data_IF_992934594983
#
_entry.id   IF_992934594983
#
_cell.length_a   1.000
_cell.length_b   1.000
_cell.length_c   1.000
_cell.angle_alpha   90.00
_cell.angle_beta   90.00
_cell.angle_gamma   90.00
#
_symmetry.space_group_name_H-M   'P 1'
#
loop_
_entity.id
_entity.type
_entity.pdbx_description
1 polymer ?
#
# COMPACT_ATOMS: atom_id res chain seq x y z
N UNK A 1 -10.71 -17.58 -18.04
CA UNK A 1 -10.77 -17.68 -16.74
C UNK A 1 -9.14 -18.35 -16.33
N UNK A 2 -8.49 -18.85 -17.17
CA UNK A 2 -6.66 -19.42 -16.71
C UNK A 2 -5.44 -18.65 -16.62
N UNK A 3 -5.45 -17.38 -17.15
CA UNK A 3 -4.92 -16.22 -17.10
C UNK A 3 -4.53 -15.48 -15.44
N UNK A 4 -6.04 -15.20 -15.39
CA UNK A 4 -6.39 -14.63 -14.36
C UNK A 4 -6.23 -15.70 -12.57
N UNK A 5 -6.15 -16.69 -13.11
CA UNK A 5 -5.62 -17.57 -11.96
C UNK A 5 -4.04 -17.40 -12.26
N UNK A 6 -3.63 -17.71 -13.44
CA UNK A 6 -1.91 -17.61 -13.25
C UNK A 6 -1.55 -16.24 -13.00
N UNK A 7 -1.89 -15.36 -12.69
CA UNK A 7 -1.91 -13.99 -12.22
C UNK A 7 -1.61 -13.55 -10.67
N UNK A 8 -2.67 -14.98 -10.25
CA UNK A 8 -2.80 -14.93 -9.06
C UNK A 8 -2.22 -15.99 -8.06
N UNK A 9 -1.57 -16.93 -9.04
CA UNK A 9 -0.81 -18.27 -8.45
C UNK A 9 0.52 -17.67 -8.38
N UNK A 10 0.96 -16.51 -8.75
CA UNK A 10 2.38 -16.08 -8.80
C UNK A 10 2.71 -15.24 -7.45
N UNK A 11 1.26 -14.30 -7.03
CA UNK A 11 1.90 -13.68 -5.89
C UNK A 11 1.45 -14.19 -4.61
N UNK A 12 2.63 -14.22 -3.24
CA UNK A 12 2.40 -15.16 -2.40
C UNK A 12 1.12 -13.96 -1.59
N UNK A 13 0.66 -15.00 -0.45
CA UNK A 13 -0.42 -14.06 0.49
C UNK A 13 -0.06 -13.13 1.33
N UNK A 14 -0.75 -11.91 1.13
CA UNK A 14 -0.33 -10.65 1.55
C UNK A 14 -0.16 -10.79 3.58
N UNK A 15 1.11 -9.96 3.27
CA UNK A 15 1.46 -9.79 4.83
C UNK A 15 0.61 -9.88 6.01
N UNK A 16 -0.58 -8.84 5.81
CA UNK A 16 -1.86 -9.30 6.74
C UNK A 16 -2.13 -10.43 6.98
N UNK A 17 -2.27 -11.43 5.50
CA UNK A 17 -2.61 -12.42 5.74
C UNK A 17 -1.54 -13.92 6.72
N UNK A 18 -0.23 -13.24 6.20
CA UNK A 18 0.35 -14.26 6.93
C UNK A 18 0.61 -14.09 8.61
N UNK A 19 -0.07 -12.78 8.57
CA UNK A 19 0.37 -12.61 10.24
C UNK A 19 -1.05 -12.83 11.17
N UNK A 20 -2.09 -13.35 10.41
CA UNK A 20 -2.97 -14.10 11.06
C UNK A 20 -2.76 -15.44 11.30
N UNK A 21 -1.97 -15.84 10.53
CA UNK A 21 -1.81 -17.43 10.92
C UNK A 21 -0.88 -17.70 11.67
N UNK A 22 0.01 -16.55 12.50
CA UNK A 22 1.17 -16.37 13.40
C UNK A 22 0.55 -16.23 14.66
N UNK A 23 0.81 -17.55 15.62
CA UNK A 23 0.79 -17.70 16.76
C UNK A 23 0.68 -16.13 17.54
N UNK A 24 -0.21 -15.96 18.01
CA UNK A 24 -1.06 -14.88 18.86
C UNK A 24 0.05 -14.20 19.87
N UNK A 25 0.71 -12.66 20.45
CA UNK A 25 1.65 -12.47 20.82
C UNK A 25 3.09 -12.83 20.13
N UNK A 26 3.18 -13.73 18.85
CA UNK A 26 4.54 -13.69 18.40
C UNK A 26 4.45 -13.25 17.18
N UNK A 27 3.80 -12.40 16.54
CA UNK A 27 4.13 -11.54 15.13
C UNK A 27 4.81 -10.89 14.98
N UNK A 28 6.12 -10.56 14.21
CA UNK A 28 7.00 -9.16 14.23
C UNK A 28 6.80 -9.47 12.53
N UNK A 29 5.73 -8.20 12.42
CA UNK A 29 5.64 -7.21 11.40
C UNK A 29 6.83 -6.91 10.35
N UNK A 30 8.32 -6.71 11.05
CA UNK A 30 8.93 -6.73 10.04
C UNK A 30 9.60 -7.90 10.02
N UNK A 31 9.77 -8.88 10.66
CA UNK A 31 10.18 -10.19 9.93
C UNK A 31 9.45 -10.85 8.62
N UNK A 32 8.05 -10.69 9.23
CA UNK A 32 7.24 -11.28 8.03
C UNK A 32 7.27 -10.65 6.57
N UNK A 33 7.27 -9.15 6.60
CA UNK A 33 7.33 -8.36 5.02
C UNK A 33 8.55 -8.76 4.32
N UNK A 34 9.85 -8.71 5.64
CA UNK A 34 11.05 -9.27 5.36
C UNK A 34 11.49 -10.91 4.56
N UNK A 35 10.34 -11.89 5.08
CA UNK A 35 10.42 -13.00 4.29
C UNK A 35 9.51 -12.91 3.15
N UNK A 36 8.75 -12.55 2.62
CA UNK A 36 7.57 -12.14 1.90
C UNK A 36 8.39 -11.63 0.66
N UNK A 37 9.06 -10.62 1.32
CA UNK A 37 9.60 -9.50 -0.03
C UNK A 37 11.02 -10.64 -0.68
N UNK A 38 11.53 -11.24 0.53
CA UNK A 38 12.83 -12.60 -0.36
C UNK A 38 11.94 -13.16 -0.51
N UNK A 39 10.93 -14.05 -0.76
CA UNK A 39 10.22 -15.10 -1.90
C UNK A 39 10.06 -13.96 -3.02
N UNK A 40 8.93 -12.83 -2.80
CA UNK A 40 8.65 -11.88 -4.15
C UNK A 40 10.03 -11.78 -4.87
N UNK A 41 11.55 -11.30 -4.56
CA UNK A 41 12.52 -11.08 -4.98
C UNK A 41 13.26 -12.48 -5.86
N UNK A 42 12.89 -13.88 -5.14
CA UNK A 42 13.75 -14.84 -5.38
C UNK A 42 12.69 -15.69 -6.82
N UNK A 43 12.00 -15.04 -6.88
CA UNK A 43 10.49 -15.67 -7.36
C UNK A 43 10.71 -14.77 -8.98
N UNK A 44 10.75 -13.20 -8.19
CA UNK A 44 11.04 -12.50 -9.36
C UNK A 44 12.23 -12.97 -10.35
N UNK A 45 13.48 -12.92 -9.90
CA UNK A 45 14.66 -13.01 -10.71
C UNK A 45 14.60 -14.61 -11.46
N UNK A 46 14.17 -15.85 -10.60
CA UNK A 46 14.96 -16.78 -11.07
C UNK A 46 13.65 -17.08 -12.20
N UNK A 47 12.54 -16.19 -12.44
CA UNK A 47 11.79 -16.34 -13.77
C UNK A 47 11.12 -14.49 -14.85
N UNK A 48 12.79 -14.46 -14.30
CA UNK A 48 12.95 -12.94 -14.93
C UNK A 48 12.19 -13.34 -16.47
N UNK A 49 12.93 -14.45 -17.38
CA UNK A 49 12.49 -14.70 -18.63
C UNK A 49 11.07 -14.68 -19.09
N UNK A 50 10.70 -15.87 -18.00
CA UNK A 50 9.45 -15.98 -18.12
C UNK A 50 8.42 -15.04 -18.13
N UNK A 51 8.64 -13.70 -17.49
CA UNK A 51 7.46 -12.63 -16.90
C UNK A 51 8.16 -11.72 -18.48
N UNK A 52 8.90 -11.38 -18.57
CA UNK A 52 9.13 -10.91 -19.66
C UNK A 52 8.79 -11.19 -21.00
N UNK A 53 8.55 -12.63 -20.91
CA UNK A 53 7.68 -13.54 -22.43
C UNK A 53 6.20 -13.15 -22.14
N UNK A 54 5.76 -13.56 -20.84
CA UNK A 54 4.20 -13.71 -20.34
C UNK A 54 4.42 -11.75 -21.04
N UNK A 55 4.65 -11.09 -20.10
CA UNK A 55 4.60 -9.52 -21.13
C UNK A 55 4.36 -9.09 -22.51
N UNK A 56 5.31 -9.73 -23.13
CA UNK A 56 5.19 -9.36 -24.40
C UNK A 56 3.93 -10.42 -24.87
N UNK A 57 3.83 -11.63 -24.80
CA UNK A 57 2.06 -11.97 -24.80
C UNK A 57 0.96 -11.34 -24.29
N UNK A 58 1.16 -10.33 -23.63
CA UNK A 58 0.21 -9.85 -23.45
C UNK A 58 0.10 -8.34 -23.97
N UNK A 59 1.41 -8.10 -24.05
CA UNK A 59 1.32 -6.50 -24.96
C UNK A 59 0.81 -6.83 -26.73
N UNK A 60 0.53 -8.42 -27.15
CA UNK A 60 0.20 -8.89 -28.92
C UNK A 60 -0.67 -9.52 -28.75
N UNK A 61 -1.43 -9.21 -27.31
CA UNK A 61 -2.81 -10.07 -27.41
C UNK A 61 -4.30 -8.67 -26.73
N UNK A 62 -3.33 -7.96 -25.91
CA UNK A 62 -4.26 -6.83 -25.62
C UNK A 62 -5.08 -6.28 -26.57
N UNK A 63 -6.40 -5.81 -26.18
CA UNK A 63 -7.36 -4.83 -27.42
C UNK A 63 -6.26 -3.75 -27.24
N UNK A 64 -6.33 -3.40 -27.80
CA UNK A 64 -6.05 -2.06 -27.80
C UNK A 64 -7.13 -0.57 -27.94
N UNK A 65 -8.38 -0.94 -27.99
CA UNK A 65 -9.34 -0.43 -27.56
C UNK A 65 -9.63 -0.72 -26.20
N UNK A 66 -9.87 0.31 -25.41
CA UNK A 66 -10.02 -0.60 -23.91
C UNK A 66 -11.59 -1.26 -23.80
N UNK A 67 -11.71 -2.96 -23.66
CA UNK A 67 -12.59 -2.98 -23.37
C UNK A 67 -12.83 -3.71 -21.97
N UNK A 68 -14.49 -4.10 -21.14
CA UNK A 68 -14.16 -4.05 -19.72
C UNK A 68 -14.76 -5.82 -19.85
N UNK A 69 -14.39 -6.54 -20.84
CA UNK A 69 -14.67 -8.29 -21.17
C UNK A 69 -13.38 -8.86 -20.03
N UNK A 70 -14.17 -10.11 -19.86
CA UNK A 70 -13.11 -10.83 -18.49
C UNK A 70 -11.71 -11.31 -19.09
N UNK A 71 -11.55 -11.32 -20.55
CA UNK A 71 -10.28 -11.71 -21.37
C UNK A 71 -9.68 -10.69 -21.14
N UNK A 72 -9.53 -9.48 -21.71
CA UNK A 72 -8.78 -7.61 -21.12
C UNK A 72 -8.84 -7.58 -19.85
N UNK A 73 -9.90 -8.02 -18.90
CA UNK A 73 -9.74 -7.71 -17.75
C UNK A 73 -8.53 -8.59 -16.86
N UNK A 74 -8.62 -10.18 -17.82
CA UNK A 74 -7.39 -11.14 -17.32
C UNK A 74 -6.09 -10.72 -17.96
N UNK A 75 -5.90 -10.21 -19.22
CA UNK A 75 -4.25 -9.37 -19.36
C UNK A 75 -4.20 -8.52 -18.73
N UNK A 76 -5.05 -7.60 -18.52
CA UNK A 76 -4.18 -6.37 -17.88
C UNK A 76 -3.73 -6.53 -16.18
N UNK A 77 -4.54 -7.84 -15.86
CA UNK A 77 -3.97 -8.49 -14.16
C UNK A 77 -2.80 -9.07 -14.34
N UNK A 78 -2.39 -9.87 -15.68
CA UNK A 78 -1.63 -10.57 -16.01
C UNK A 78 0.08 -9.59 -16.32
N UNK A 79 -0.71 -8.10 -17.18
CA UNK A 79 0.44 -6.97 -17.12
C UNK A 79 0.73 -6.51 -16.32
N UNK A 80 -0.10 -6.14 -15.27
CA UNK A 80 0.18 -5.43 -13.95
C UNK A 80 1.62 -6.72 -12.75
N UNK A 81 0.90 -7.66 -12.63
CA UNK A 81 2.01 -8.95 -12.15
C UNK A 81 3.15 -8.64 -13.14
N UNK A 82 3.32 -8.88 -14.44
CA UNK A 82 4.85 -8.98 -15.41
C UNK A 82 5.09 -7.62 -15.08
N UNK A 83 4.82 -6.49 -14.90
CA UNK A 83 5.71 -5.31 -14.64
C UNK A 83 5.93 -5.06 -13.61
N UNK A 84 5.44 -5.29 -12.38
CA UNK A 84 6.12 -5.42 -11.52
C UNK A 84 6.98 -6.56 -10.34
N UNK A 85 7.07 -7.86 -11.33
CA UNK A 85 8.29 -8.22 -11.45
C UNK A 85 9.21 -8.49 -11.96
N UNK A 86 9.17 -7.69 -13.29
CA UNK A 86 10.09 -6.84 -14.11
C UNK A 86 10.78 -6.30 -13.24
N UNK A 87 9.86 -4.90 -13.08
CA UNK A 87 10.74 -3.98 -12.54
C UNK A 87 11.87 -4.84 -10.85
N UNK A 88 11.22 -5.59 -10.56
CA UNK A 88 11.25 -6.39 -9.01
C UNK A 88 12.60 -6.97 -9.56
N UNK A 89 13.10 -8.07 -10.37
CA UNK A 89 14.15 -8.95 -10.88
C UNK A 89 15.12 -7.94 -11.65
N UNK A 90 15.07 -6.57 -11.59
CA UNK A 90 15.72 -5.35 -12.00
C UNK A 90 16.09 -4.99 -10.80
N UNK A 91 15.63 -4.95 -9.83
CA UNK A 91 16.16 -3.98 -8.94
C UNK A 91 17.12 -5.05 -8.08
N UNK A 92 17.05 -6.23 -7.88
CA UNK A 92 17.64 -7.37 -7.22
C UNK A 92 18.47 -7.73 -7.72
N UNK A 93 18.76 -7.75 -9.13
CA UNK A 93 20.07 -7.80 -9.98
C UNK A 93 21.52 -6.91 -9.60
N UNK A 94 20.60 -5.93 -9.55
CA UNK A 94 21.70 -5.26 -9.15
C UNK A 94 22.66 -4.19 -9.80
N UNK A 95 22.25 -4.34 -11.05
CA UNK A 95 22.82 -3.72 -12.42
C UNK A 95 21.90 -2.51 -12.23
N UNK A 96 22.65 -0.94 -11.70
CA UNK A 96 22.07 -0.08 -12.22
C UNK A 96 21.35 0.20 -13.35
N UNK A 97 22.03 0.49 -14.47
CA UNK A 97 21.99 0.73 -15.75
C UNK A 97 20.58 -0.12 -16.52
N UNK A 98 20.65 -1.15 -16.30
CA UNK A 98 19.90 -2.43 -16.36
C UNK A 98 18.72 -2.25 -16.05
N UNK A 99 18.46 -1.98 -14.39
CA UNK A 99 17.39 -0.98 -13.96
C UNK A 99 16.70 -0.30 -14.15
N UNK A 100 17.63 1.18 -14.50
CA UNK A 100 17.23 2.08 -15.25
C UNK A 100 16.25 1.68 -16.35
N UNK A 101 16.53 0.98 -17.12
CA UNK A 101 16.38 0.85 -18.37
C UNK A 101 14.92 -0.06 -18.38
N UNK A 102 14.81 -0.88 -17.55
CA UNK A 102 13.17 -1.75 -17.06
C UNK A 102 12.40 -0.26 -16.50
N UNK A 103 13.17 0.61 -15.70
CA UNK A 103 12.25 1.59 -15.08
C UNK A 103 11.91 2.52 -16.03
N UNK A 104 12.11 3.04 -16.84
CA UNK A 104 12.18 3.65 -18.27
C UNK A 104 10.86 3.11 -19.07
N UNK A 105 10.82 1.62 -19.52
CA UNK A 105 10.12 1.04 -20.02
C UNK A 105 8.84 1.33 -19.31
N UNK A 106 8.75 0.95 -18.10
CA UNK A 106 7.08 1.38 -17.45
C UNK A 106 6.58 2.33 -17.27
N UNK A 107 7.92 3.72 -17.55
CA UNK A 107 7.41 5.06 -17.87
C UNK A 107 6.50 5.18 -19.02
N UNK A 108 7.34 4.76 -19.67
CA UNK A 108 7.39 5.06 -21.63
C UNK A 108 5.58 4.37 -21.28
N UNK A 109 5.09 2.74 -21.14
CA UNK A 109 3.95 2.25 -21.14
C UNK A 109 3.00 2.78 -20.23
N UNK A 110 3.46 3.52 -18.91
CA UNK A 110 2.49 4.51 -18.61
C UNK A 110 2.03 5.97 -19.37
N UNK A 111 2.92 6.43 -20.06
CA UNK A 111 2.63 7.10 -20.69
C UNK A 111 1.77 6.89 -22.11
N UNK A 112 2.00 5.99 -23.08
CA UNK A 112 1.25 5.14 -23.74
C UNK A 112 0.18 4.80 -23.33
N UNK A 113 -0.05 4.53 -22.55
CA UNK A 113 -1.84 3.83 -21.52
C UNK A 113 -2.74 4.93 -21.74
N UNK A 114 -3.92 4.15 -22.67
CA UNK A 114 -5.30 4.90 -22.77
C UNK A 114 -6.42 4.69 -21.84
N UNK A 115 -5.67 3.79 -20.41
CA UNK A 115 -6.58 3.60 -19.83
C UNK A 115 -5.87 3.13 -18.43
N UNK A 116 -6.76 3.60 -17.67
CA UNK A 116 -6.40 3.71 -15.98
C UNK A 116 -5.87 3.00 -15.61
N UNK A 117 -6.17 1.35 -15.82
CA UNK A 117 -6.12 0.02 -15.06
C UNK A 117 -4.13 0.07 -15.50
N UNK A 118 -4.10 0.40 -16.38
CA UNK A 118 -2.84 0.28 -16.95
C UNK A 118 -1.80 0.89 -16.72
N UNK A 119 -2.38 2.51 -16.02
CA UNK A 119 -1.48 3.48 -15.69
C UNK A 119 -1.33 3.16 -14.13
N UNK A 120 -1.98 2.71 -13.29
CA UNK A 120 -1.86 2.13 -11.91
C UNK A 120 -1.33 1.25 -11.84
N UNK A 121 -1.20 -0.04 -12.74
CA UNK A 121 -0.46 -0.74 -12.63
C UNK A 121 1.34 -0.17 -12.86
N UNK A 122 1.64 0.41 -14.03
CA UNK A 122 2.59 1.20 -14.05
C UNK A 122 3.20 1.83 -12.61
N UNK A 123 2.24 2.40 -11.90
CA UNK A 123 2.29 3.27 -11.16
C UNK A 123 3.06 1.97 -10.01
N UNK A 124 2.22 1.19 -9.65
CA UNK A 124 2.25 0.40 -8.50
C UNK A 124 3.76 -0.77 -8.97
N UNK A 125 3.87 -0.57 -9.81
CA UNK A 125 5.42 -1.26 -10.25
C UNK A 125 6.38 -0.54 -9.67
N UNK A 126 6.24 0.78 -9.69
CA UNK A 126 7.37 1.56 -9.38
C UNK A 126 7.40 2.28 -8.04
N UNK A 127 6.27 1.96 -7.01
CA UNK A 127 5.77 2.98 -6.17
C UNK A 127 6.78 2.30 -5.08
N UNK A 128 7.58 1.41 -4.60
CA UNK A 128 8.82 1.04 -3.60
C UNK A 128 10.16 1.45 -4.02
N UNK A 129 10.54 1.81 -5.44
CA UNK A 129 11.71 2.01 -6.06
C UNK A 129 11.98 3.51 -4.86
N UNK A 130 13.05 4.05 -4.45
CA UNK A 130 13.53 4.84 -3.91
C UNK A 130 14.26 5.60 -4.85
N UNK A 131 14.51 6.93 -4.72
CA UNK A 131 15.48 8.02 -5.58
C UNK A 131 14.85 7.45 -6.87
N UNK A 132 14.08 6.85 -7.51
CA UNK A 132 13.98 6.81 -8.84
C UNK A 132 13.28 7.75 -9.78
N UNK A 133 13.82 8.43 -10.73
CA UNK A 133 12.88 9.52 -11.64
C UNK A 133 12.09 8.93 -11.83
N UNK A 134 11.92 7.96 -12.54
CA UNK A 134 10.11 6.95 -12.77
C UNK A 134 9.20 7.29 -12.35
N UNK A 135 9.63 6.52 -11.03
CA UNK A 135 8.44 6.69 -10.02
C UNK A 135 8.00 8.17 -9.53
N UNK A 136 9.09 9.10 -9.45
CA UNK A 136 8.64 10.29 -9.78
C UNK A 136 7.91 10.90 -10.40
N UNK A 137 8.03 10.97 -12.13
CA UNK A 137 7.09 11.27 -13.37
C UNK A 137 5.81 10.39 -12.92
N UNK A 138 5.88 9.40 -12.72
CA UNK A 138 4.41 8.79 -12.51
C UNK A 138 3.17 9.25 -11.53
N UNK A 139 4.04 9.88 -10.58
CA UNK A 139 3.00 9.97 -9.32
C UNK A 139 2.91 11.56 -9.73
N UNK A 140 4.13 12.20 -10.25
CA UNK A 140 3.57 13.69 -10.37
C UNK A 140 2.58 13.69 -12.05
N UNK A 141 3.35 13.23 -12.68
CA UNK A 141 1.89 13.25 -14.07
C UNK A 141 0.40 12.68 -13.32
N UNK A 142 0.11 11.66 -13.20
CA UNK A 142 -1.04 11.40 -12.64
C UNK A 142 -1.43 12.15 -11.87
N UNK A 143 -1.21 12.90 -10.96
CA UNK A 143 -1.77 13.56 -10.22
C UNK A 143 -1.68 15.19 -11.28
N UNK A 144 -0.95 15.76 -11.73
CA UNK A 144 -1.30 16.81 -12.74
C UNK A 144 -2.48 16.73 -13.67
N UNK A 145 -2.85 14.79 -14.51
CA UNK A 145 -3.83 14.91 -14.46
C UNK A 145 -5.25 14.86 -14.47
N UNK A 146 -5.33 13.89 -13.17
CA UNK A 146 -6.30 14.02 -12.53
C UNK A 146 -6.66 14.56 -11.08
N UNK A 147 -6.01 15.84 -10.78
CA UNK A 147 -6.25 16.12 -9.79
C UNK A 147 -7.85 16.77 -9.31
N UNK A 148 -8.54 17.25 -10.39
CA UNK A 148 -9.71 17.74 -10.06
C UNK A 148 -10.78 16.58 -10.09
N UNK A 149 -10.13 15.14 -10.15
CA UNK A 149 -11.22 14.03 -9.75
C UNK A 149 -10.87 13.19 -9.26
N UNK A 150 -11.74 13.83 -8.07
CA UNK A 150 -11.56 13.62 -6.33
C UNK A 150 -11.45 12.18 -6.08
N UNK A 151 -12.19 11.11 -6.90
CA UNK A 151 -12.29 9.50 -6.48
C UNK A 151 -11.03 9.16 -7.11
N UNK A 152 -10.08 9.61 -8.08
CA UNK A 152 -9.12 9.47 -8.78
C UNK A 152 -7.98 9.44 -7.67
N UNK A 153 -7.80 10.78 -6.76
CA UNK A 153 -6.60 11.03 -6.20
C UNK A 153 -7.12 10.58 -4.96
N UNK A 154 -8.04 9.90 -4.26
CA UNK A 154 -8.38 8.59 -3.29
C UNK A 154 -6.93 7.49 -3.84
N UNK A 155 -7.58 7.08 -5.06
CA UNK A 155 -6.34 6.24 -5.16
C UNK A 155 -5.02 6.46 -5.31
N UNK A 156 -4.63 7.95 -5.85
CA UNK A 156 -2.88 8.14 -6.10
C UNK A 156 -2.93 8.36 -3.98
N UNK A 157 -3.13 8.90 -3.16
CA UNK A 157 -3.42 9.02 -2.05
C UNK A 157 -3.29 7.68 -1.18
N UNK A 158 -3.62 6.51 -1.63
CA UNK A 158 -3.77 5.56 -1.08
C UNK A 158 -2.34 4.99 -1.45
N UNK A 159 -2.31 4.62 -3.61
CA UNK A 159 -0.44 4.48 -3.45
C UNK A 159 0.26 5.24 -2.74
N UNK A 160 0.33 6.14 -2.61
CA UNK A 160 1.92 7.05 -2.02
C UNK A 160 1.83 7.01 -0.43
N UNK A 161 0.67 6.89 0.36
CA UNK A 161 0.77 6.14 1.36
C UNK A 161 0.99 4.85 2.06
N UNK A 162 0.63 3.81 0.96
CA UNK A 162 1.22 2.33 0.75
C UNK A 162 2.29 2.09 0.45
N UNK A 163 3.42 3.28 0.14
CA UNK A 163 4.81 2.76 -0.35
C UNK A 163 5.44 2.76 0.67
N UNK A 164 6.87 1.96 0.53
CA UNK A 164 7.79 1.71 1.69
C UNK A 164 9.36 2.95 1.42
N UNK A 165 8.59 3.88 1.11
CA UNK A 165 9.51 5.05 0.43
C UNK A 165 9.23 6.47 1.36
N UNK A 166 7.56 6.29 1.76
CA UNK A 166 7.21 7.35 2.70
C UNK A 166 6.94 6.97 3.95
N UNK A 167 7.30 7.26 4.60
CA UNK A 167 7.20 6.78 6.01
C UNK A 167 5.98 8.14 6.99
N UNK A 168 6.05 7.89 8.18
CA UNK A 168 5.22 8.44 9.14
C UNK A 168 5.71 10.31 8.80
N UNK A 169 6.86 10.55 9.11
CA UNK A 169 7.53 12.07 8.70
C UNK A 169 6.90 12.37 7.40
N UNK A 170 6.97 11.50 6.48
CA UNK A 170 6.32 12.19 4.96
C UNK A 170 4.84 12.02 4.86
N UNK A 171 4.22 11.48 5.51
CA UNK A 171 2.90 11.55 5.74
C UNK A 171 2.03 12.72 6.30
N UNK A 172 2.86 12.99 7.40
CA UNK A 172 2.49 14.21 8.44
C UNK A 172 3.07 15.10 7.80
N UNK A 173 4.42 15.79 7.20
CA UNK A 173 4.89 17.08 6.63
C UNK A 173 4.69 17.17 5.19
N UNK A 174 3.99 16.30 4.44
CA UNK A 174 4.16 16.43 2.86
C UNK A 174 2.17 16.18 2.90
N UNK A 175 1.99 14.97 3.50
CA UNK A 175 0.35 14.56 2.56
C UNK A 175 -0.83 14.66 3.26
N UNK A 176 -0.60 15.05 4.82
CA UNK A 176 -1.49 16.00 5.82
C UNK A 176 -2.16 17.43 5.13
N UNK A 177 -0.88 18.19 4.80
CA UNK A 177 -0.94 19.65 3.67
C UNK A 177 -1.59 19.46 2.35
N UNK A 178 -1.39 18.09 1.94
CA UNK A 178 -0.92 18.41 0.27
C UNK A 178 -2.76 18.56 -0.52
N UNK A 179 -2.86 19.15 -1.60
CA UNK A 179 -4.36 19.91 -1.69
C UNK A 179 -5.11 18.31 -1.84
N UNK A 180 -4.59 17.13 -2.00
CA UNK A 180 -5.43 15.81 -2.41
C UNK A 180 -5.77 15.34 -1.33
N UNK A 181 -5.45 15.97 -0.05
CA UNK A 181 -6.26 15.37 1.46
C UNK A 181 -6.69 16.31 1.93
N UNK A 182 -8.26 15.74 2.27
CA UNK A 182 -9.51 16.54 3.03
C UNK A 182 -9.68 15.81 4.31
N UNK A 183 -9.15 16.01 5.48
CA UNK A 183 -9.60 15.03 6.85
C UNK A 183 -10.78 15.41 6.94
N UNK A 184 -12.02 16.55 6.38
CA UNK A 184 -13.50 16.21 6.58
C UNK A 184 -13.81 15.46 5.41
N UNK A 185 -13.23 14.63 4.99
CA UNK A 185 -13.65 13.83 4.02
C UNK A 185 -13.17 12.01 4.51
N UNK A 186 -14.67 11.41 4.77
CA UNK A 186 -13.85 9.99 5.10
C UNK A 186 -13.34 9.25 4.45
N UNK A 187 -13.11 9.28 2.90
CA UNK A 187 -12.47 8.52 1.67
C UNK A 187 -11.18 8.87 1.36
N UNK A 188 -11.13 10.30 1.68
CA UNK A 188 -9.80 10.57 2.09
C UNK A 188 -8.75 10.33 2.81
N UNK A 189 -9.56 10.31 4.43
CA UNK A 189 -9.29 9.01 5.76
C UNK A 189 -8.46 8.09 5.31
N UNK A 190 -9.71 7.32 4.77
CA UNK A 190 -9.26 6.02 4.59
C UNK A 190 -8.36 5.57 3.50
N UNK A 191 -8.21 6.60 2.62
CA UNK A 191 -7.12 6.47 1.23
C UNK A 191 -5.98 6.97 1.87
N UNK A 192 -6.04 7.93 2.99
CA UNK A 192 -4.18 8.26 3.43
C UNK A 192 -3.93 7.58 4.57
N UNK A 193 -4.80 7.44 5.70
CA UNK A 193 -4.23 6.54 6.95
C UNK A 193 -4.26 4.87 6.40
N UNK A 194 -5.32 4.58 6.25
CA UNK A 194 -5.70 3.79 5.87
C UNK A 194 -4.76 2.79 4.85
N UNK A 195 -4.55 3.25 3.71
CA UNK A 195 -3.38 3.07 3.01
C UNK A 195 -1.89 2.65 3.51
N UNK A 196 -1.55 4.19 4.44
CA UNK A 196 -0.60 3.92 6.25
C UNK A 196 -0.61 2.44 6.56
N UNK A 197 -1.64 2.33 7.36
CA UNK A 197 -1.79 1.64 7.78
C UNK A 197 -1.69 0.00 7.83
N UNK A 198 -2.07 -0.16 6.09
CA UNK A 198 -1.74 -1.26 5.73
C UNK A 198 -0.65 -1.56 4.86
N UNK A 199 0.58 -0.50 5.14
CA UNK A 199 1.87 -0.72 4.91
C UNK A 199 2.58 -0.94 5.99
N UNK A 200 2.61 -2.17 6.66
CA UNK A 200 2.88 -2.84 7.40
C UNK A 200 4.28 -2.47 8.11
N UNK A 201 5.48 -2.35 7.03
CA UNK A 201 6.50 -1.94 7.57
C UNK A 201 6.98 -0.30 7.63
N UNK A 202 5.59 0.22 7.41
CA UNK A 202 6.01 2.06 7.82
C UNK A 202 5.11 2.14 9.30
N UNK A 203 4.01 1.33 9.19
CA UNK A 203 2.95 1.59 10.60
C UNK A 203 3.46 0.75 11.49
N UNK A 204 4.07 -0.25 11.76
CA UNK A 204 4.54 -1.17 12.70
C UNK A 204 6.13 -0.18 13.19
N UNK A 205 5.62 1.05 13.23
CA UNK A 205 7.57 1.12 13.73
C UNK A 205 6.77 2.83 14.70
N UNK A 206 7.56 3.03 15.70
CA UNK A 206 7.20 4.00 16.52
C UNK A 206 6.69 5.54 16.13
N UNK A 207 7.51 5.48 15.27
CA UNK A 207 6.55 6.97 14.69
C UNK A 207 5.27 6.96 13.88
N UNK A 208 4.91 5.58 12.88
CA UNK A 208 4.01 5.23 12.24
C UNK A 208 3.24 5.06 13.35
N UNK A 209 3.01 4.60 14.32
CA UNK A 209 2.21 4.25 15.38
C UNK A 209 1.49 5.42 16.28
N UNK A 210 2.81 6.62 16.44
CA UNK A 210 2.74 8.11 17.30
C UNK A 210 1.29 8.90 16.23
N UNK A 211 2.23 8.99 14.69
CA UNK A 211 1.44 9.47 13.71
C UNK A 211 -0.09 9.02 13.88
N UNK A 212 -0.56 7.79 13.55
CA UNK A 212 -1.99 7.24 13.36
C UNK A 212 -2.95 7.87 14.86
N UNK A 213 -2.10 7.58 16.28
CA UNK A 213 -2.03 8.05 17.25
C UNK A 213 -2.75 9.39 17.18
N UNK A 214 -2.18 10.56 16.85
CA UNK A 214 -2.01 11.91 16.68
C UNK A 214 -3.39 12.11 16.04
N UNK A 215 -3.71 11.37 14.44
CA UNK A 215 -4.35 11.54 13.30
C UNK A 215 -5.88 10.92 14.14
N UNK A 216 -5.67 10.32 14.53
CA UNK A 216 -7.09 9.44 15.87
C UNK A 216 -7.38 10.66 16.86
N UNK A 217 -6.65 11.01 17.33
CA UNK A 217 -7.19 12.22 18.43
C UNK A 217 -7.78 13.12 17.46
N UNK A 218 -7.35 14.07 16.36
CA UNK A 218 -7.57 14.79 15.86
C UNK A 218 -8.85 14.31 14.94
N UNK A 219 -8.99 13.00 14.71
CA UNK A 219 -10.60 12.92 13.51
C UNK A 219 -11.46 12.78 14.39
N UNK A 220 -11.15 12.05 15.81
CA UNK A 220 -12.15 11.97 16.60
C UNK A 220 -12.96 13.10 16.95
N UNK A 221 -12.08 14.75 17.31
CA UNK A 221 -13.27 15.42 17.27
C UNK A 221 -13.95 16.16 15.86
N UNK A 222 -13.48 15.88 14.88
CA UNK A 222 -14.04 15.77 13.33
C UNK A 222 -15.34 14.82 13.01
N UNK A 223 -15.01 13.41 13.25
CA UNK A 223 -15.71 12.60 12.40
C UNK A 223 -15.06 11.27 13.67
N UNK A 224 -15.74 11.61 15.05
CA UNK A 224 -15.65 9.93 15.55
C UNK A 224 -16.06 8.86 14.97
N UNK A 225 -16.98 8.35 14.05
CA UNK A 225 -17.10 7.27 13.32
C UNK A 225 -15.79 7.16 12.58
N UNK A 226 -14.99 7.69 11.93
CA UNK A 226 -14.00 7.34 11.23
C UNK A 226 -12.71 7.08 11.96
N UNK A 227 -12.66 8.02 13.15
CA UNK A 227 -11.62 7.91 14.17
C UNK A 227 -11.91 6.36 14.92
N UNK A 228 -12.64 6.03 14.94
CA UNK A 228 -12.94 4.66 15.81
C UNK A 228 -12.36 3.26 15.22
N UNK A 229 -12.63 3.34 13.46
CA UNK A 229 -12.52 2.54 12.76
C UNK A 229 -10.46 2.50 12.95
N UNK A 230 -9.52 3.73 13.13
CA UNK A 230 -8.70 3.53 13.27
C UNK A 230 -7.96 3.35 14.61
N UNK A 231 -9.19 3.56 15.80
CA UNK A 231 -8.68 2.59 16.99
C UNK A 231 -8.22 1.28 16.83
N UNK A 232 -9.12 0.73 15.61
CA UNK A 232 -9.47 -0.78 15.94
C UNK A 232 -7.90 -1.15 15.32
N UNK A 233 -7.08 -0.44 14.61
CA UNK A 233 -5.89 -0.90 14.26
C UNK A 233 -5.04 -1.08 15.63
N UNK A 234 -5.01 -0.44 16.26
CA UNK A 234 -4.13 -0.76 17.97
C UNK A 234 -4.90 -1.90 18.96
N UNK A 235 -5.94 -2.15 18.74
CA UNK A 235 -6.84 -3.25 19.05
C UNK A 235 -6.21 -4.79 18.49
N UNK A 236 -5.40 -4.44 17.83
CA UNK A 236 -5.02 -5.98 17.43
C UNK A 236 -3.53 -6.30 18.04
N UNK A 237 -3.23 -5.49 19.17
CA UNK A 237 -1.92 -5.37 19.57
C UNK A 237 -1.67 -6.22 19.98
N UNK A 238 -3.00 -7.44 20.93
CA UNK A 238 -2.61 -9.20 21.20
C UNK A 238 -1.96 -10.06 20.00
N UNK A 239 -1.31 -9.82 18.45
CA UNK A 239 -1.23 -10.66 17.79
C UNK A 239 0.17 -10.50 17.75
N UNK A 240 0.81 -9.62 18.22
CA UNK A 240 2.16 -8.79 18.02
C UNK A 240 3.08 -9.28 19.28
N UNK A 241 4.46 -9.26 18.55
CA UNK A 241 5.60 -9.27 19.47
C UNK A 241 5.07 -8.33 20.94
N UNK A 242 5.86 -8.68 21.75
CA UNK A 242 5.86 -7.54 23.02
C UNK A 242 6.44 -6.35 23.18
N UNK A 243 7.01 -6.70 22.54
CA UNK A 243 7.93 -4.77 22.05
C UNK A 243 6.15 -4.07 21.36
N UNK A 244 5.82 -3.86 19.94
CA UNK A 244 4.94 -3.66 19.74
C UNK A 244 3.67 -3.57 20.14
N UNK A 245 3.03 -4.77 20.97
CA UNK A 245 2.29 -5.22 22.14
C UNK A 245 1.76 -3.84 23.08
N UNK A 246 3.06 -3.86 23.44
CA UNK A 246 3.09 -2.29 24.51
C UNK A 246 3.28 -0.92 23.74
N UNK A 247 3.97 -1.21 23.00
CA UNK A 247 3.34 0.39 22.03
C UNK A 247 1.98 0.90 21.43
N UNK A 248 1.64 -0.12 20.97
CA UNK A 248 -0.20 -0.11 20.83
C UNK A 248 -1.05 -0.26 21.85
N UNK A 249 -0.90 -0.69 23.02
CA UNK A 249 -1.35 -0.87 24.41
C UNK A 249 -1.69 0.29 25.09
N UNK A 250 -0.06 1.24 24.76
CA UNK A 250 0.08 1.84 24.97
C UNK A 250 -0.98 3.27 25.02
N UNK A 251 -0.78 3.13 23.48
CA UNK A 251 -1.40 4.24 22.68
C UNK A 251 -3.10 3.94 22.91
N UNK A 252 -3.60 2.87 23.11
CA UNK A 252 -5.19 2.54 23.54
C UNK A 252 -5.21 3.40 24.77
N UNK A 253 -4.45 3.09 26.27
CA UNK A 253 -4.10 3.38 27.22
C UNK A 253 -4.52 4.77 27.78
N UNK A 254 -3.58 5.75 26.55
CA UNK A 254 -3.44 7.05 26.46
C UNK A 254 -4.75 7.95 26.30
N UNK A 255 -5.49 6.88 24.86
CA UNK A 255 -6.99 7.18 24.41
C UNK A 255 -7.86 7.13 25.57
N UNK A 256 -7.73 6.30 26.47
CA UNK A 256 -8.50 6.01 27.12
C UNK A 256 -8.81 6.94 28.49
N UNK A 257 -7.52 8.05 28.52
CA UNK A 257 -7.83 8.80 29.42
C UNK A 257 -8.25 10.32 28.83
N UNK A 258 -8.42 10.79 27.89
CA UNK A 258 -8.85 11.57 27.18
C UNK A 258 -10.88 11.61 27.47
N UNK A 259 -10.82 12.31 28.23
CA UNK A 259 -12.48 12.56 29.04
C UNK A 259 -12.88 13.14 28.07
N UNK A 260 -12.79 13.83 26.95
CA UNK A 260 -13.22 14.51 25.41
C UNK A 260 -13.53 13.31 24.37
N UNK A 261 -13.02 12.18 24.88
CA UNK A 261 -13.00 11.21 23.79
C UNK A 261 -14.30 10.11 23.26
N UNK A 262 -14.85 10.42 22.02
CA UNK A 262 -15.90 10.14 21.65
C UNK A 262 -16.60 8.93 22.40
N UNK A 263 -17.83 8.47 22.17
CA UNK A 263 -18.39 7.38 22.26
C UNK A 263 -17.86 6.10 21.32
N UNK A 264 -18.24 6.56 20.40
CA UNK A 264 -17.39 5.77 19.29
C UNK A 264 -16.07 5.21 19.14
N UNK A 265 -14.95 6.23 19.88
CA UNK A 265 -13.78 5.79 20.03
C UNK A 265 -13.73 5.20 21.49
N UNK A 266 -14.35 5.45 22.00
CA UNK A 266 -14.26 5.04 23.59
C UNK A 266 -14.58 3.83 23.64
N UNK A 267 -15.75 3.08 23.09
CA UNK A 267 -15.96 2.13 23.32
C UNK A 267 -15.48 1.23 22.40
N UNK A 268 -14.64 1.51 21.25
CA UNK A 268 -13.40 0.62 20.49
C UNK A 268 -12.44 0.48 21.58
N UNK A 269 -11.71 1.30 22.25
CA UNK A 269 -10.71 1.61 23.35
C UNK A 269 -10.86 0.69 24.61
N UNK A 270 -12.14 0.59 25.12
CA UNK A 270 -12.33 -0.02 26.42
C UNK A 270 -12.88 -1.40 26.08
N UNK A 271 -13.42 -2.21 25.05
CA UNK A 271 -13.50 -2.92 24.73
C UNK A 271 -12.11 -3.81 24.14
N UNK A 272 -10.99 -3.10 23.48
CA UNK A 272 -9.35 -3.25 23.22
C UNK A 272 -8.88 -3.60 24.45
N UNK A 273 -9.16 -3.03 25.63
CA UNK A 273 -8.19 -2.90 26.59
C UNK A 273 -9.01 -3.98 27.31
N UNK A 274 -10.33 -4.30 27.66
CA UNK A 274 -10.47 -4.99 28.43
C UNK A 274 -11.21 -6.66 28.22
N UNK A 275 -10.75 -6.76 26.98
CA UNK A 275 -10.47 -8.61 26.47
C UNK A 275 -9.14 -9.03 27.16
N UNK A 276 -9.63 -9.46 28.24
CA UNK A 276 -8.67 -10.28 28.70
C UNK A 276 -8.58 -12.01 28.48
#
# INVERSE_FOLDING_TARGET
DTLSFIARLVVPPAASEIITDVPMGTADPAKVCRAREAVLNATAQRNKDSFAKLLAYVDANEPKEYKPDPTSMALRTLKSVCLKMGVRAATVAGDAAASEAVYNDVLERYRASTNMTTQIACMSALNDLKECPAREAVMEEFYNTYKEEKLVMFKWLSMQASSGCNGADTMEKVFEEHPAYNINNPNSNYSLLGGFCGNLSQFHTPEGYAWIAKMVKKLDTINPQVASRFCKVFARYRQYEPTRQALMKGYLEELSKIESLSENSREIVTLALNDQ
#
